data_IF_210460463786
#
_entry.id   IF_210460463786
#
_cell.length_a   1.000
_cell.length_b   1.000
_cell.length_c   1.000
_cell.angle_alpha   90.00
_cell.angle_beta   90.00
_cell.angle_gamma   90.00
#
_symmetry.space_group_name_H-M   'P 1'
#
loop_
_entity.id
_entity.type
_entity.pdbx_description
1 polymer ?
#
# COMPACT_ATOMS: atom_id res chain seq x y z
N UNK A 1 10.21 -20.80 8.46
CA UNK A 1 9.31 -21.95 8.33
C UNK A 1 9.62 -21.14 6.70
N UNK A 2 9.02 -22.31 5.63
CA UNK A 2 9.34 -21.65 4.21
C UNK A 2 8.09 -21.34 3.98
N UNK A 3 8.36 -19.92 3.05
CA UNK A 3 7.36 -19.29 2.36
C UNK A 3 5.96 -19.65 2.53
N UNK A 4 6.05 -21.18 1.77
CA UNK A 4 4.68 -22.30 1.21
C UNK A 4 4.01 -22.68 2.48
N UNK A 5 4.86 -22.90 3.62
CA UNK A 5 4.07 -23.92 4.79
C UNK A 5 3.45 -22.30 5.68
N UNK A 6 3.75 -20.99 5.65
CA UNK A 6 3.27 -20.02 5.82
C UNK A 6 1.68 -19.92 4.92
N UNK A 7 2.06 -19.62 3.80
CA UNK A 7 0.85 -19.66 2.97
C UNK A 7 -0.23 -20.72 3.01
N UNK A 8 0.33 -21.61 3.28
CA UNK A 8 -0.65 -22.98 3.61
C UNK A 8 -0.99 -23.15 4.97
N UNK A 9 -0.57 -22.81 6.03
CA UNK A 9 -0.94 -22.13 7.28
C UNK A 9 -2.84 -21.18 7.45
N UNK A 10 -2.07 -20.13 6.62
CA UNK A 10 -2.95 -18.91 6.18
C UNK A 10 -4.14 -19.34 5.89
N UNK A 11 -4.17 -20.27 4.42
CA UNK A 11 -5.17 -20.63 3.72
C UNK A 11 -6.13 -21.54 4.27
N UNK A 12 -5.25 -22.40 5.04
CA UNK A 12 -6.05 -22.77 5.82
C UNK A 12 -7.02 -22.83 7.15
N UNK A 13 -6.63 -21.27 7.68
CA UNK A 13 -7.03 -20.35 8.87
C UNK A 13 -7.82 -20.06 8.39
N UNK A 14 -8.04 -19.29 7.15
CA UNK A 14 -9.27 -18.26 6.64
C UNK A 14 -10.32 -19.26 5.99
N UNK A 15 -10.55 -20.54 5.66
CA UNK A 15 -10.92 -21.12 4.89
C UNK A 15 -12.51 -21.40 5.39
N UNK A 16 -12.62 -21.29 6.33
CA UNK A 16 -14.33 -21.36 6.84
C UNK A 16 -15.17 -19.77 6.66
N UNK A 17 -14.07 -18.76 5.76
CA UNK A 17 -14.65 -16.96 5.38
C UNK A 17 -14.49 -17.59 3.53
N UNK A 18 -13.79 -18.45 3.09
CA UNK A 18 -14.19 -18.51 1.61
C UNK A 18 -14.72 -17.67 0.89
N UNK A 19 -16.23 -17.35 1.13
CA UNK A 19 -17.04 -17.15 0.36
C UNK A 19 -17.49 -16.21 0.39
N UNK A 20 -17.02 -15.19 1.73
CA UNK A 20 -16.75 -13.70 1.47
C UNK A 20 -15.25 -13.18 1.04
N UNK A 21 -14.01 -14.26 1.09
CA UNK A 21 -12.55 -13.34 0.67
C UNK A 21 -12.95 -13.70 -0.86
N UNK A 22 -12.83 -12.98 -1.39
CA UNK A 22 -12.68 -13.39 -2.83
C UNK A 22 -11.72 -13.39 -3.89
N UNK A 23 -10.08 -12.75 -3.25
CA UNK A 23 -8.87 -12.70 -3.15
C UNK A 23 -7.79 -12.88 -1.96
N UNK A 24 -6.93 -13.99 -2.22
CA UNK A 24 -5.49 -13.80 -1.36
C UNK A 24 -4.77 -13.40 -1.91
N UNK A 25 -3.87 -12.40 -1.70
CA UNK A 25 -2.43 -12.37 -2.54
C UNK A 25 -1.86 -12.10 -1.75
N UNK A 26 -0.93 -13.36 -1.62
CA UNK A 26 0.96 -13.17 -1.07
C UNK A 26 1.93 -11.93 -2.19
N UNK A 27 2.00 -10.80 -1.67
CA UNK A 27 3.29 -9.93 -2.30
C UNK A 27 4.31 -9.73 -1.81
N UNK A 28 5.59 -10.54 -2.79
CA UNK A 28 6.84 -10.59 -2.03
C UNK A 28 7.45 -9.00 -2.79
N UNK A 29 7.49 -7.77 -2.14
CA UNK A 29 7.93 -6.94 -2.22
C UNK A 29 9.11 -5.97 -2.69
N UNK A 30 9.88 -7.22 -3.16
CA UNK A 30 11.82 -7.35 -3.18
C UNK A 30 11.73 -7.58 -4.44
N UNK A 31 11.76 -6.75 -5.65
CA UNK A 31 12.14 -6.98 -7.09
C UNK A 31 13.38 -7.09 -6.34
N UNK A 32 14.20 -8.19 -7.35
CA UNK A 32 15.71 -8.22 -7.18
C UNK A 32 16.51 -8.17 -8.29
N UNK A 33 17.84 -7.44 -8.89
CA UNK A 33 18.26 -8.15 -9.41
C UNK A 33 18.95 -9.36 -9.87
N UNK A 34 19.94 -8.92 -11.05
CA UNK A 34 20.69 -10.91 -11.72
C UNK A 34 21.69 -11.01 -10.61
N UNK A 35 21.79 -10.05 -9.44
CA UNK A 35 22.82 -10.28 -8.51
C UNK A 35 21.99 -10.31 -7.06
N UNK A 36 20.51 -10.44 -7.46
CA UNK A 36 19.67 -11.16 -5.65
C UNK A 36 20.12 -10.31 -4.99
N UNK A 37 20.22 -8.48 -5.51
CA UNK A 37 20.36 -7.58 -4.57
C UNK A 37 19.32 -6.86 -5.02
N UNK A 38 18.42 -5.99 -3.33
CA UNK A 38 17.20 -5.83 -3.86
C UNK A 38 17.03 -4.36 -4.45
N UNK A 39 16.56 -4.38 -5.90
CA UNK A 39 16.27 -3.21 -6.72
C UNK A 39 15.06 -2.65 -6.39
N UNK A 40 15.37 -1.72 -5.98
CA UNK A 40 13.67 -0.43 -5.82
C UNK A 40 13.94 0.16 -7.22
N UNK A 41 12.78 -0.06 -8.81
CA UNK A 41 12.87 0.77 -9.64
C UNK A 41 12.80 1.87 -9.20
N UNK A 42 13.30 3.31 -9.74
CA UNK A 42 13.11 4.23 -9.13
C UNK A 42 12.55 5.03 -10.46
N UNK A 43 11.39 4.94 -10.12
CA UNK A 43 10.58 6.14 -10.87
C UNK A 43 10.16 6.92 -10.30
N UNK A 44 11.24 8.20 -11.34
CA UNK A 44 11.51 9.48 -11.16
C UNK A 44 10.17 10.17 -11.88
N UNK A 45 8.47 9.72 -12.22
CA UNK A 45 7.80 10.82 -13.35
C UNK A 45 8.06 11.84 -12.11
N UNK A 46 8.24 13.04 -12.59
CA UNK A 46 7.86 14.35 -12.56
C UNK A 46 6.11 14.68 -12.67
N UNK A 47 5.70 15.39 -11.57
CA UNK A 47 4.04 15.29 -11.71
C UNK A 47 3.42 13.93 -11.10
N UNK A 48 4.03 13.27 -10.49
CA UNK A 48 3.00 12.13 -10.10
C UNK A 48 3.24 12.16 -8.57
N UNK A 49 1.92 11.34 -8.01
CA UNK A 49 1.66 10.77 -6.64
C UNK A 49 1.25 9.67 -6.42
N UNK A 50 1.69 8.60 -5.20
CA UNK A 50 0.97 7.82 -5.03
C UNK A 50 -0.58 7.21 -5.16
N UNK A 51 -0.91 6.65 -5.96
CA UNK A 51 -2.39 6.43 -5.80
C UNK A 51 -3.48 5.73 -5.39
N UNK A 52 -2.40 4.89 -4.40
CA UNK A 52 -3.07 4.02 -3.20
C UNK A 52 -3.91 4.69 -2.22
N UNK A 53 -3.71 5.66 -1.64
CA UNK A 53 -4.38 6.05 -1.05
C UNK A 53 -6.25 6.82 -1.47
N UNK A 54 -5.95 6.66 -2.60
CA UNK A 54 -7.19 6.75 -3.59
C UNK A 54 -8.01 5.72 -4.22
N UNK A 55 -7.31 4.51 -4.29
CA UNK A 55 -7.97 3.23 -4.70
C UNK A 55 -8.41 2.54 -3.75
N UNK A 56 -7.42 2.33 -2.70
CA UNK A 56 -7.32 0.92 -1.76
C UNK A 56 -7.64 1.42 -0.76
N UNK A 57 -8.16 0.27 0.46
CA UNK A 57 -8.13 0.12 1.49
C UNK A 57 -7.91 -1.46 1.45
N UNK A 58 -6.87 -1.68 2.93
CA UNK A 58 -6.82 -2.44 3.34
C UNK A 58 -6.95 -2.83 5.00
N UNK A 59 -7.32 -3.70 5.40
CA UNK A 59 -7.93 -4.28 6.86
C UNK A 59 -6.95 -5.35 6.88
N UNK A 60 -6.26 -5.34 8.51
CA UNK A 60 -5.46 -6.54 8.91
C UNK A 60 -6.51 -6.90 9.69
N UNK A 61 -5.84 -8.32 10.25
CA UNK A 61 -6.65 -9.34 11.30
C UNK A 61 -7.05 -8.78 12.65
N UNK A 62 -6.75 -7.72 12.99
CA UNK A 62 -7.20 -6.51 14.13
C UNK A 62 -7.90 -5.76 13.82
N UNK A 63 -8.14 -5.78 12.36
CA UNK A 63 -9.64 -4.63 12.46
C UNK A 63 -8.83 -3.27 11.67
N UNK A 64 -7.93 -3.12 12.14
CA UNK A 64 -6.60 -1.89 11.91
C UNK A 64 -7.03 -1.45 9.98
N UNK A 65 -7.02 -0.46 9.67
CA UNK A 65 -7.49 -0.05 8.57
C UNK A 65 -6.39 1.06 7.45
N UNK A 66 -5.47 0.70 7.01
CA UNK A 66 -4.57 1.21 5.99
C UNK A 66 -4.79 1.40 4.59
N UNK A 67 -4.16 1.88 3.96
CA UNK A 67 -4.28 2.40 2.41
C UNK A 67 -3.20 1.86 1.35
N UNK A 68 -2.21 0.98 2.13
CA UNK A 68 -1.08 0.50 1.65
C UNK A 68 -0.36 -0.75 2.33
N UNK A 69 0.04 -1.86 2.01
CA UNK A 69 0.83 -2.33 2.79
C UNK A 69 1.96 -2.48 3.80
N UNK A 70 2.68 -1.21 3.32
CA UNK A 70 3.90 -0.34 4.26
C UNK A 70 3.43 0.42 5.52
N UNK A 71 1.54 0.73 5.33
CA UNK A 71 1.19 1.70 6.79
C UNK A 71 0.55 0.71 7.20
N UNK A 72 0.18 -0.66 7.01
CA UNK A 72 -0.05 -1.69 8.10
C UNK A 72 0.88 -2.57 8.60
N UNK A 73 2.27 -2.39 8.26
CA UNK A 73 3.59 -3.05 8.92
C UNK A 73 3.92 -1.95 9.28
N UNK A 74 3.81 -0.87 9.05
CA UNK A 74 4.76 0.20 9.63
C UNK A 74 3.91 0.87 11.01
N UNK A 75 2.77 0.42 11.68
CA UNK A 75 1.89 0.91 12.45
C UNK A 75 2.92 0.22 14.33
N UNK A 76 3.79 -0.34 14.14
CA UNK A 76 4.61 -0.68 15.27
C UNK A 76 6.01 -0.16 15.43
N UNK A 77 6.28 0.92 14.13
CA UNK A 77 7.28 1.36 14.11
C UNK A 77 7.20 3.45 13.88
N UNK A 78 6.45 3.62 13.68
CA UNK A 78 5.66 5.26 13.49
C UNK A 78 4.72 5.62 14.27
N UNK A 79 4.12 6.53 14.66
CA UNK A 79 3.24 7.10 16.38
C UNK A 79 2.16 7.24 15.56
N UNK A 80 1.65 6.77 14.23
CA UNK A 80 0.50 6.73 13.07
C UNK A 80 -0.19 5.95 13.74
N UNK A 81 -1.92 6.14 14.65
CA UNK A 81 -2.72 5.55 15.02
C UNK A 81 -3.28 5.08 13.67
N UNK A 82 -3.42 3.98 13.22
CA UNK A 82 -4.60 3.88 11.90
C UNK A 82 -5.92 3.35 12.74
N UNK A 83 -6.59 3.93 12.11
CA UNK A 83 -8.71 3.64 12.25
C UNK A 83 -8.31 2.04 12.68
N UNK A 84 -10.06 1.89 12.65
CA UNK A 84 -9.92 0.63 13.07
C UNK A 84 -11.71 0.28 12.86
N UNK A 85 -12.25 -0.77 11.92
CA UNK A 85 -13.44 -0.90 11.83
C UNK A 85 -14.23 -1.54 12.57
N UNK A 86 -14.12 -1.90 14.29
CA UNK A 86 -14.78 -1.75 15.64
C UNK A 86 -15.08 -0.45 15.41
N UNK A 87 -14.39 0.70 15.50
CA UNK A 87 -14.33 1.87 16.19
C UNK A 87 -15.10 3.02 15.00
N UNK A 88 -15.40 2.59 13.54
CA UNK A 88 -16.48 3.12 12.61
C UNK A 88 -16.25 2.75 10.99
N UNK A 89 -17.20 3.21 10.90
CA UNK A 89 -18.13 2.55 9.34
C UNK A 89 -16.56 3.05 8.43
N UNK A 90 -16.66 1.54 7.31
CA UNK A 90 -15.58 1.83 5.86
C UNK A 90 -15.79 3.25 5.56
N UNK A 91 -16.97 3.50 5.13
CA UNK A 91 -16.96 4.73 4.79
C UNK A 91 -16.98 6.27 5.51
N UNK A 92 -16.48 6.33 6.79
CA UNK A 92 -16.70 6.95 7.43
C UNK A 92 -14.87 7.22 7.51
N UNK A 93 -14.33 6.07 7.58
CA UNK A 93 -12.56 6.09 7.77
C UNK A 93 -12.38 6.26 6.21
N UNK A 94 -12.99 5.73 5.27
CA UNK A 94 -12.64 6.61 3.63
C UNK A 94 -12.57 7.85 3.36
N UNK A 95 -13.72 8.45 4.31
CA UNK A 95 -14.16 9.94 3.90
C UNK A 95 -13.59 11.33 4.78
N UNK A 96 -13.21 10.47 5.72
CA UNK A 96 -12.83 11.21 7.19
C UNK A 96 -11.33 12.40 7.28
N UNK A 97 -11.20 12.75 8.17
CA UNK A 97 -9.79 13.51 8.66
C UNK A 97 -8.70 12.45 8.48
N UNK A 98 -8.56 11.23 8.81
CA UNK A 98 -7.50 10.12 8.54
C UNK A 98 -7.39 10.26 6.80
N UNK A 99 -7.89 9.54 6.28
CA UNK A 99 -7.91 9.59 4.45
C UNK A 99 -7.63 11.00 3.97
N UNK A 100 -8.91 11.55 4.65
CA UNK A 100 -8.52 12.93 3.99
C UNK A 100 -7.00 14.03 3.87
N UNK A 101 -6.67 14.04 5.63
CA UNK A 101 -5.21 14.17 5.33
C UNK A 101 -3.90 13.34 4.87
N UNK A 102 -4.11 12.27 4.58
CA UNK A 102 -3.63 11.48 4.01
C UNK A 102 -3.41 11.75 2.49
N UNK A 103 -4.39 12.06 1.95
CA UNK A 103 -4.38 12.14 0.37
C UNK A 103 -3.99 13.66 0.03
N UNK A 104 -4.45 14.54 1.32
CA UNK A 104 -4.03 15.91 0.97
C UNK A 104 -2.80 16.05 1.38
N UNK A 105 -1.67 15.09 2.24
CA UNK A 105 -0.08 15.13 2.39
C UNK A 105 0.63 14.23 0.53
N UNK A 106 -0.43 13.64 0.45
CA UNK A 106 0.19 12.94 -0.97
C UNK A 106 0.24 13.95 -2.17
N UNK A 107 -1.07 15.06 -2.24
CA UNK A 107 -0.98 15.81 -3.39
C UNK A 107 -0.48 16.67 -3.22
N UNK A 108 0.03 17.45 -2.16
CA UNK A 108 0.87 18.24 -1.57
C UNK A 108 2.46 17.80 -1.99
N UNK A 109 2.75 16.65 -1.58
CA UNK A 109 3.97 16.17 -1.48
C UNK A 109 4.87 16.74 -0.29
N UNK A 110 3.51 17.02 0.84
CA UNK A 110 4.36 17.10 1.96
C UNK A 110 3.90 16.60 3.64
N UNK A 111 4.67 15.63 3.68
CA UNK A 111 4.38 14.38 4.67
C UNK A 111 4.58 14.99 6.19
N UNK A 112 3.70 15.56 6.68
CA UNK A 112 4.15 15.73 7.86
C UNK A 112 3.52 14.98 8.88
N UNK A 113 2.29 14.33 9.07
CA UNK A 113 2.02 12.57 9.65
C UNK A 113 2.31 11.64 9.05
N UNK A 114 2.28 11.67 7.81
CA UNK A 114 2.42 10.30 7.34
C UNK A 114 4.27 10.37 6.38
N UNK A 115 5.44 10.62 7.27
CA UNK A 115 6.28 10.46 6.98
C UNK A 115 7.07 9.84 6.28
N UNK A 116 6.73 8.14 6.72
CA UNK A 116 6.94 7.06 5.92
C UNK A 116 6.64 7.09 4.82
N UNK A 117 5.81 8.19 3.53
CA UNK A 117 5.18 7.78 2.38
C UNK A 117 6.24 8.63 1.49
N UNK A 118 7.41 9.36 2.47
CA UNK A 118 8.03 9.98 1.68
C UNK A 118 9.22 9.53 1.34
N UNK A 119 9.46 8.46 1.31
CA UNK A 119 10.76 7.86 0.74
C UNK A 119 10.08 6.27 0.46
N UNK A 120 8.88 6.05 0.43
CA UNK A 120 8.13 4.31 0.36
C UNK A 120 8.19 4.50 -1.34
N UNK A 121 8.79 3.25 -1.54
CA UNK A 121 8.46 2.47 -2.83
C UNK A 121 7.39 2.14 -3.08
N UNK A 122 6.43 1.91 -2.39
CA UNK A 122 5.03 1.60 -2.78
C UNK A 122 4.58 3.12 -4.18
N UNK A 123 5.27 4.28 -3.59
CA UNK A 123 5.00 5.65 -4.21
C UNK A 123 5.24 5.03 -5.66
N UNK A 124 6.63 4.51 -6.05
CA UNK A 124 6.96 4.72 -6.71
C UNK A 124 6.46 4.10 -7.88
N UNK A 125 6.20 2.80 -7.24
CA UNK A 125 5.66 1.64 -8.10
C UNK A 125 3.60 1.61 -8.33
N UNK A 126 3.54 2.68 -7.79
CA UNK A 126 1.71 3.40 -8.00
C UNK A 126 1.54 4.45 -8.07
N UNK A 127 1.98 4.87 -9.25
CA UNK A 127 1.91 5.90 -9.70
C UNK A 127 0.35 6.43 -10.40
N UNK A 128 0.18 7.58 -9.60
CA UNK A 128 -1.05 8.41 -10.58
C UNK A 128 -0.53 10.28 -11.01
N UNK A 129 -0.79 10.13 -12.15
CA UNK A 129 0.01 11.55 -12.91
C UNK A 129 -1.32 12.53 -12.86
N UNK A 130 -0.63 13.69 -12.54
CA UNK A 130 -1.49 14.60 -11.94
C UNK A 130 -1.00 15.47 -13.37
N UNK A 131 -2.31 15.48 -14.08
CA UNK A 131 -2.74 15.96 -15.25
C UNK A 131 -1.95 15.06 -16.21
N UNK A 132 -3.29 14.43 -16.88
CA UNK A 132 -2.95 13.42 -17.73
C UNK A 132 -2.43 13.63 -19.36
N UNK A 133 -0.93 13.61 -19.07
CA UNK A 133 0.41 13.83 -20.30
C UNK A 133 0.74 12.73 -20.06
N UNK A 134 -0.01 11.55 -19.90
CA UNK A 134 0.75 10.08 -20.61
C UNK A 134 1.96 10.50 -21.38
N UNK A 135 2.99 10.41 -20.99
CA UNK A 135 4.56 9.99 -21.70
C UNK A 135 4.38 8.16 -21.70
N UNK A 136 4.18 7.51 -22.24
CA UNK A 136 4.22 6.23 -22.34
C UNK A 136 5.68 5.91 -22.97
N UNK A 137 6.57 6.17 -21.70
CA UNK A 137 8.02 5.46 -22.08
C UNK A 137 7.68 3.69 -22.40
N UNK A 138 8.01 4.00 -23.85
CA UNK A 138 8.92 2.55 -24.08
C UNK A 138 9.72 2.16 -23.61
N UNK A 139 9.78 1.20 -22.51
CA UNK A 139 10.98 1.00 -21.97
C UNK A 139 11.33 -0.46 -22.34
N UNK A 140 11.83 -1.05 -23.75
CA UNK A 140 11.61 -2.31 -24.13
C UNK A 140 12.63 -3.28 -23.02
N UNK A 141 11.72 -4.15 -22.84
CA UNK A 141 12.81 -5.39 -22.07
C UNK A 141 13.16 -6.13 -22.89
N UNK A 142 13.93 -6.16 -22.81
CA UNK A 142 15.31 -7.58 -23.05
C UNK A 142 15.69 -8.52 -22.15
#
# INVERSE_FOLDING_TARGET
MRNDEFKATFAHKWRKWRDIITHINFISCINKNNKGESILPVINPTNSVCRLPFTRMIINSYGAVGFCCTMLGAQHYYPVKLPNIHDDSLENIWTKEFATHLRNEVLSDNYTRFNICKTCFERESSVLELNGESKQNNADIY
#
